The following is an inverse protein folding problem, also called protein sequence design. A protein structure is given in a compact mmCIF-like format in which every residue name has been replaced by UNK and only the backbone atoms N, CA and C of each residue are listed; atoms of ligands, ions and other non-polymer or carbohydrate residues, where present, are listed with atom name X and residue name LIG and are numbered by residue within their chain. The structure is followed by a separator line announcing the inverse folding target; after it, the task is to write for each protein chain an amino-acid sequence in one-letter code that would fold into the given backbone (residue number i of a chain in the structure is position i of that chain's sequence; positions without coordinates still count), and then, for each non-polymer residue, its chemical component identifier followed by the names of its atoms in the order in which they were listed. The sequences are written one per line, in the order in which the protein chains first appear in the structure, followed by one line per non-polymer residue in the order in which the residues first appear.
data_IF_484991196964
#
_entry.id   IF_484991196964
#
_cell.length_a   1.000
_cell.length_b   1.000
_cell.length_c   1.000
_cell.angle_alpha   90.00
_cell.angle_beta   90.00
_cell.angle_gamma   90.00
#
_symmetry.space_group_name_H-M   'P 1'
#
loop_
_entity.id
_entity.type
_entity.pdbx_description
1 polymer ?
#
# COMPACT_ATOMS: atom_id res chain seq x y z
N UNK A 1 -14.94 -15.63 -9.47
CA UNK A 1 -16.10 -15.37 -10.48
C UNK A 1 -16.21 -13.93 -11.00
N UNK A 2 -15.97 -14.38 -12.63
CA UNK A 2 -15.98 -13.22 -13.19
C UNK A 2 -17.85 -12.33 -13.93
N UNK A 3 -17.67 -11.13 -13.04
CA UNK A 3 -19.02 -10.72 -12.78
C UNK A 3 -20.36 -10.27 -14.14
N UNK A 4 -19.63 -10.49 -15.40
CA UNK A 4 -20.15 -10.93 -16.60
C UNK A 4 -20.22 -12.04 -16.86
N UNK A 5 -21.44 -12.89 -17.14
CA UNK A 5 -21.83 -14.45 -17.55
C UNK A 5 -21.41 -14.26 -18.83
N UNK A 6 -20.66 -15.33 -19.87
CA UNK A 6 -20.40 -15.43 -21.28
C UNK A 6 -21.49 -15.69 -22.13
N UNK A 7 -22.25 -16.05 -21.52
CA UNK A 7 -23.81 -16.31 -22.49
C UNK A 7 -24.12 -14.34 -22.93
N UNK A 8 -24.08 -13.81 -21.44
CA UNK A 8 -23.91 -11.92 -22.10
C UNK A 8 -23.90 -11.37 -22.69
N UNK A 9 -22.25 -12.14 -23.32
CA UNK A 9 -21.26 -11.42 -24.01
C UNK A 9 -21.31 -12.04 -25.39
N UNK A 10 -21.45 -13.35 -25.83
CA UNK A 10 -21.77 -13.81 -27.05
C UNK A 10 -23.56 -13.99 -27.56
N UNK A 11 -24.58 -13.79 -26.76
CA UNK A 11 -25.63 -14.11 -27.17
C UNK A 11 -26.00 -12.08 -27.57
N UNK A 12 -25.15 -11.37 -26.62
CA UNK A 12 -26.12 -9.72 -27.15
C UNK A 12 -25.69 -9.31 -27.88
N UNK A 13 -24.51 -10.37 -29.10
CA UNK A 13 -24.27 -10.11 -30.23
C UNK A 13 -23.53 -8.55 -30.57
N UNK A 14 -22.45 -8.49 -29.39
CA UNK A 14 -21.87 -7.40 -28.86
C UNK A 14 -20.67 -7.42 -30.05
N UNK A 15 -20.62 -6.38 -30.73
CA UNK A 15 -19.44 -6.24 -31.88
C UNK A 15 -18.20 -6.06 -30.93
N UNK A 16 -17.15 -6.59 -31.28
CA UNK A 16 -15.77 -5.90 -30.38
C UNK A 16 -16.34 -4.79 -30.46
N UNK A 17 -15.25 -4.42 -29.47
CA UNK A 17 -15.16 -2.62 -28.93
C UNK A 17 -14.19 -2.82 -27.97
N UNK A 18 -13.76 -1.30 -27.90
CA UNK A 18 -12.65 -1.34 -26.94
C UNK A 18 -12.57 -2.33 -25.29
N UNK A 19 -14.15 -3.03 -24.80
CA UNK A 19 -14.06 -3.50 -24.01
C UNK A 19 -14.44 -5.35 -24.36
N UNK A 20 -14.56 -5.91 -25.44
CA UNK A 20 -14.49 -6.78 -25.81
C UNK A 20 -13.55 -7.48 -26.72
N UNK A 21 -12.78 -8.74 -26.69
CA UNK A 21 -12.22 -9.69 -27.97
C UNK A 21 -11.92 -10.29 -27.63
N UNK A 22 -12.25 -11.28 -28.91
CA UNK A 22 -12.85 -12.77 -28.97
C UNK A 22 -11.57 -13.40 -29.93
N UNK A 23 -11.03 -14.46 -29.40
CA UNK A 23 -9.73 -14.99 -29.96
C UNK A 23 -10.05 -16.74 -30.46
N UNK A 24 -10.08 -17.09 -31.81
CA UNK A 24 -10.47 -18.25 -32.26
C UNK A 24 -9.32 -19.39 -31.57
N UNK A 25 -7.87 -19.09 -31.66
CA UNK A 25 -7.27 -19.70 -31.02
C UNK A 25 -6.33 -18.84 -29.81
N UNK A 26 -5.30 -19.52 -29.28
CA UNK A 26 -3.85 -19.02 -28.76
C UNK A 26 -2.81 -18.76 -29.49
N UNK A 27 -2.65 -17.36 -28.97
CA UNK A 27 -1.38 -16.41 -29.65
C UNK A 27 -0.93 -15.55 -28.79
N UNK A 28 0.25 -16.05 -28.22
CA UNK A 28 0.68 -15.97 -26.91
C UNK A 28 0.63 -14.45 -27.02
N UNK A 29 1.78 -13.70 -27.97
CA UNK A 29 2.00 -12.17 -27.99
C UNK A 29 1.19 -11.60 -28.25
N UNK A 30 -0.23 -11.88 -28.88
CA UNK A 30 -1.55 -11.06 -29.37
C UNK A 30 -2.15 -11.16 -28.24
N UNK A 31 -2.49 -11.88 -27.36
CA UNK A 31 -2.83 -12.33 -26.21
C UNK A 31 -2.55 -11.57 -24.76
N UNK A 32 -1.17 -11.72 -24.67
CA UNK A 32 -0.67 -10.39 -23.59
C UNK A 32 -0.14 -9.12 -24.34
N UNK A 33 -0.77 -8.86 -25.85
CA UNK A 33 -0.41 -7.38 -25.82
C UNK A 33 -1.82 -6.45 -25.42
N UNK A 34 -3.00 -7.75 -25.51
CA UNK A 34 -4.59 -7.49 -25.19
C UNK A 34 -4.88 -6.94 -24.03
N UNK A 35 -4.21 -8.01 -22.97
CA UNK A 35 -3.98 -7.65 -21.96
C UNK A 35 -3.46 -6.87 -20.92
N UNK A 36 -2.17 -6.29 -21.57
CA UNK A 36 -1.54 -5.27 -21.53
C UNK A 36 -1.60 -3.91 -21.78
N UNK A 37 -2.65 -4.09 -23.29
CA UNK A 37 -3.92 -3.23 -23.62
C UNK A 37 -5.17 -2.61 -22.99
N UNK A 38 -5.59 -3.50 -22.02
CA UNK A 38 -6.47 -3.67 -20.97
C UNK A 38 -6.06 -2.81 -19.90
N UNK A 39 -4.95 -3.40 -19.49
CA UNK A 39 -4.39 -3.15 -18.06
C UNK A 39 -3.90 -1.60 -18.56
N UNK A 40 -3.78 -1.04 -19.56
CA UNK A 40 -3.25 0.85 -19.52
C UNK A 40 -4.40 1.21 -19.96
N UNK A 41 -5.69 0.55 -20.14
CA UNK A 41 -6.68 1.73 -20.36
C UNK A 41 -6.52 2.56 -20.65
N UNK A 42 -6.45 3.13 -22.26
CA UNK A 42 -6.26 4.59 -22.42
C UNK A 42 -7.64 5.18 -23.23
N UNK A 43 -8.46 3.96 -23.34
CA UNK A 43 -10.01 4.89 -23.61
C UNK A 43 -11.03 5.01 -22.07
N UNK A 44 -10.09 4.61 -21.05
CA UNK A 44 -10.88 4.95 -19.92
C UNK A 44 -12.30 3.90 -19.41
N UNK A 45 -12.30 2.59 -20.02
CA UNK A 45 -13.49 1.97 -20.06
C UNK A 45 -13.40 0.97 -18.91
N UNK A 46 -12.81 0.87 -17.66
CA UNK A 46 -12.37 -0.21 -17.16
C UNK A 46 -12.07 -1.23 -17.39
N UNK A 47 -10.85 -1.55 -18.22
CA UNK A 47 -10.29 -2.62 -19.19
C UNK A 47 -11.56 -3.47 -19.85
N UNK A 48 -11.78 -4.73 -19.81
CA UNK A 48 -11.95 -5.51 -20.30
C UNK A 48 -12.15 -6.96 -20.37
N UNK A 49 -12.95 -8.02 -21.72
CA UNK A 49 -13.06 -9.09 -21.61
C UNK A 49 -12.27 -9.64 -22.78
N UNK A 50 -11.50 -10.77 -22.62
CA UNK A 50 -10.96 -11.93 -23.67
C UNK A 50 -11.44 -12.99 -23.44
N UNK A 51 -11.87 -13.66 -24.78
CA UNK A 51 -12.44 -14.69 -24.64
C UNK A 51 -11.93 -15.51 -26.03
N UNK A 52 -11.13 -16.96 -25.50
CA UNK A 52 -10.24 -18.01 -26.23
C UNK A 52 -11.51 -19.11 -26.76
N UNK A 53 -11.39 -18.94 -27.83
CA UNK A 53 -12.68 -20.37 -28.27
C UNK A 53 -13.67 -19.84 -29.35
N UNK A 54 -13.24 -18.45 -29.82
CA UNK A 54 -14.22 -17.80 -30.20
C UNK A 54 -13.83 -17.43 -31.52
N UNK A 55 -14.44 -17.39 -32.60
CA UNK A 55 -14.50 -16.95 -33.97
C UNK A 55 -15.04 -16.05 -34.12
N UNK A 56 -14.71 -15.07 -35.02
CA UNK A 56 -15.37 -13.51 -34.88
C UNK A 56 -15.55 -12.99 -37.01
N UNK A 57 -16.67 -12.99 -37.11
CA UNK A 57 -16.95 -12.25 -38.77
C UNK A 57 -18.08 -10.65 -38.14
N UNK A 58 -16.93 -9.92 -39.16
CA UNK A 58 -17.31 -8.66 -39.21
C UNK A 58 -17.22 -8.09 -37.62
N UNK A 59 -16.36 -8.58 -36.90
CA UNK A 59 -16.72 -8.10 -35.42
C UNK A 59 -17.90 -8.97 -34.32
N UNK A 60 -18.48 -9.61 -34.91
CA UNK A 60 -19.19 -10.43 -34.10
C UNK A 60 -19.28 -11.59 -34.05
N UNK A 61 -19.33 -12.20 -32.47
CA UNK A 61 -18.86 -13.92 -32.72
C UNK A 61 -19.63 -14.43 -33.23
N UNK A 62 -19.47 -15.94 -34.48
CA UNK A 62 -19.80 -16.97 -34.93
C UNK A 62 -20.50 -18.10 -34.12
N UNK A 63 -21.52 -18.41 -33.53
CA UNK A 63 -22.23 -19.40 -33.02
C UNK A 63 -23.07 -20.38 -33.30
N UNK A 64 -22.41 -21.78 -33.06
CA UNK A 64 -21.54 -22.34 -32.02
C UNK A 64 -20.35 -21.92 -31.86
N UNK A 65 -19.86 -21.61 -30.40
CA UNK A 65 -18.17 -21.01 -30.97
C UNK A 65 -17.15 -22.69 -31.12
N UNK A 66 -15.94 -22.40 -31.45
CA UNK A 66 -15.30 -23.81 -31.91
C UNK A 66 -14.75 -24.18 -30.53
N UNK A 67 -14.29 -23.30 -29.18
CA UNK A 67 -14.20 -24.07 -28.05
C UNK A 67 -12.65 -23.81 -28.04
N UNK A 68 -12.38 -24.33 -27.07
CA UNK A 68 -10.84 -25.23 -26.14
C UNK A 68 -10.68 -26.36 -26.22
N UNK A 69 -10.01 -27.26 -27.22
CA UNK A 69 -9.91 -28.62 -26.69
C UNK A 69 -9.62 -29.06 -25.22
N UNK A 70 -9.98 -30.10 -24.49
CA UNK A 70 -9.95 -30.08 -23.21
C UNK A 70 -8.09 -29.87 -22.45
N UNK A 71 -7.80 -30.98 -23.37
CA UNK A 71 -6.46 -31.45 -23.09
C UNK A 71 -5.59 -30.08 -23.30
N UNK A 72 -5.93 -28.62 -23.94
CA UNK A 72 -5.28 -27.45 -23.74
C UNK A 72 -5.71 -26.51 -22.75
N UNK A 73 -6.54 -27.04 -21.91
CA UNK A 73 -7.42 -25.93 -21.26
C UNK A 73 -5.79 -25.34 -19.59
N UNK A 74 -5.38 -26.48 -19.80
CA UNK A 74 -4.41 -26.42 -18.67
C UNK A 74 -3.23 -25.69 -19.11
N UNK A 75 -2.98 -25.87 -20.27
CA UNK A 75 -1.70 -25.55 -20.57
C UNK A 75 -1.75 -24.28 -21.03
N UNK A 76 -3.15 -23.82 -21.68
CA UNK A 76 -3.21 -22.39 -22.11
C UNK A 76 -3.79 -21.23 -20.75
N UNK A 77 -4.09 -22.28 -19.12
CA UNK A 77 -3.94 -21.09 -18.46
C UNK A 77 -2.68 -21.11 -17.62
N UNK A 78 -2.21 -21.94 -17.94
CA UNK A 78 -0.92 -21.83 -17.68
C UNK A 78 0.48 -21.14 -18.01
N UNK A 79 0.35 -20.96 -19.10
CA UNK A 79 0.63 -20.05 -20.68
C UNK A 79 0.59 -18.71 -20.55
N UNK A 80 -0.57 -18.27 -20.23
CA UNK A 80 -1.46 -17.19 -19.29
C UNK A 80 -0.45 -16.59 -18.82
N UNK A 81 -0.53 -17.16 -17.29
CA UNK A 81 -0.16 -16.96 -15.87
C UNK A 81 1.93 -16.68 -16.68
N UNK A 82 2.29 -17.50 -17.29
CA UNK A 82 3.91 -17.74 -17.20
C UNK A 82 4.32 -16.30 -18.24
N UNK A 83 3.22 -15.66 -18.90
CA UNK A 83 3.53 -14.95 -20.05
C UNK A 83 3.07 -13.66 -19.70
N UNK A 84 2.18 -13.42 -18.64
CA UNK A 84 1.86 -12.06 -18.31
C UNK A 84 2.56 -11.29 -16.96
N UNK A 85 3.51 -13.00 -16.60
CA UNK A 85 4.53 -12.35 -16.26
C UNK A 85 5.55 -11.88 -16.53
N UNK A 86 5.96 -11.33 -18.01
CA UNK A 86 6.71 -10.62 -18.77
C UNK A 86 6.07 -9.31 -18.55
N UNK A 87 4.74 -9.12 -18.30
CA UNK A 87 4.29 -7.59 -18.13
C UNK A 87 4.68 -6.70 -16.88
N UNK A 88 5.15 -5.73 -17.57
CA UNK A 88 6.01 -5.14 -16.60
C UNK A 88 5.08 -3.64 -16.55
N UNK A 89 4.84 -2.87 -15.12
CA UNK A 89 4.65 -3.75 -13.46
C UNK A 89 3.81 -5.05 -14.06
N UNK A 90 3.93 -5.94 -13.07
CA UNK A 90 3.58 -6.76 -13.30
C UNK A 90 2.14 -7.11 -13.39
N UNK A 91 0.95 -7.68 -13.92
CA UNK A 91 0.26 -7.40 -14.37
C UNK A 91 -0.41 -9.27 -14.86
N UNK A 92 -1.85 -9.89 -13.78
CA UNK A 92 -2.28 -10.91 -13.54
C UNK A 92 -4.15 -10.41 -14.21
N UNK A 93 -4.70 -11.21 -15.17
CA UNK A 93 -6.01 -11.06 -15.72
C UNK A 93 -6.72 -12.24 -14.57
N UNK A 94 -8.15 -12.16 -14.02
CA UNK A 94 -8.77 -13.19 -13.79
C UNK A 94 -9.51 -14.17 -14.73
N UNK A 95 -8.64 -15.35 -14.71
CA UNK A 95 -8.99 -16.82 -15.60
C UNK A 95 -10.22 -17.38 -15.09
N UNK A 96 -11.17 -17.81 -15.98
CA UNK A 96 -12.01 -18.75 -15.99
C UNK A 96 -12.25 -19.53 -17.48
N UNK A 97 -12.42 -21.37 -16.63
CA UNK A 97 -12.80 -21.93 -17.95
C UNK A 97 -14.45 -21.94 -17.78
N UNK A 98 -15.10 -21.80 -18.96
CA UNK A 98 -16.46 -21.65 -18.96
C UNK A 98 -16.60 -22.51 -20.06
N UNK A 99 -17.82 -23.55 -19.62
CA UNK A 99 -18.84 -24.37 -20.93
C UNK A 99 -19.64 -23.87 -21.37
N UNK A 100 -19.79 -23.89 -22.79
CA UNK A 100 -20.82 -23.14 -23.49
C UNK A 100 -21.49 -23.67 -24.34
N UNK A 101 -22.45 -24.20 -24.66
CA UNK A 101 -22.98 -24.71 -25.50
C UNK A 101 -22.11 -26.35 -26.26
N UNK A 102 -21.68 -26.88 -25.20
CA UNK A 102 -21.08 -28.08 -25.26
C UNK A 102 -19.97 -28.41 -25.47
N UNK A 103 -18.88 -26.88 -25.67
CA UNK A 103 -17.37 -26.93 -25.83
C UNK A 103 -17.11 -25.59 -24.49
N UNK A 104 -15.61 -25.84 -24.30
CA UNK A 104 -14.80 -25.04 -23.31
C UNK A 104 -14.53 -23.62 -23.85
N UNK A 105 -14.80 -23.18 -23.04
CA UNK A 105 -13.76 -21.77 -23.74
C UNK A 105 -12.95 -20.60 -22.87
N UNK A 106 -11.62 -20.16 -22.79
CA UNK A 106 -10.62 -19.25 -21.52
C UNK A 106 -11.53 -17.83 -21.54
N UNK A 107 -12.18 -17.83 -20.42
CA UNK A 107 -12.53 -16.44 -20.64
C UNK A 107 -11.81 -15.53 -19.51
N UNK A 108 -11.17 -14.21 -19.60
CA UNK A 108 -10.42 -13.41 -18.81
C UNK A 108 -10.90 -11.99 -18.77
N UNK A 109 -11.27 -11.64 -17.69
CA UNK A 109 -11.60 -10.32 -17.15
C UNK A 109 -10.24 -9.46 -16.84
N UNK A 110 -9.77 -8.43 -17.47
CA UNK A 110 -8.35 -7.64 -17.85
C UNK A 110 -9.34 -6.24 -17.39
N UNK A 111 -8.93 -5.94 -15.73
CA UNK A 111 -9.37 -4.86 -15.67
C UNK A 111 -8.70 -3.81 -15.55
N UNK A 112 -8.53 -2.53 -15.69
CA UNK A 112 -7.83 -0.74 -15.37
C UNK A 112 -6.71 -1.40 -14.72
N UNK A 113 -5.54 -1.45 -14.85
CA UNK A 113 -4.50 -1.37 -14.10
C UNK A 113 -4.25 -0.75 -12.79
N UNK A 114 -3.79 -0.69 -12.09
CA UNK A 114 -3.53 0.01 -10.79
C UNK A 114 -2.21 0.57 -10.72
N UNK A 115 -1.01 -0.18 -11.34
CA UNK A 115 0.39 0.67 -11.01
C UNK A 115 1.18 0.45 -12.31
N UNK A 116 0.61 1.06 -13.23
CA UNK A 116 0.82 1.58 -15.01
C UNK A 116 1.86 2.95 -14.69
N UNK A 117 1.94 3.18 -15.80
CA UNK A 117 1.73 2.60 -17.15
C UNK A 117 2.31 0.92 -17.67
N UNK A 118 1.77 0.02 -18.53
CA UNK A 118 2.54 -1.31 -18.18
C UNK A 118 3.22 -1.52 -19.57
N UNK A 119 4.17 -2.45 -19.82
CA UNK A 119 4.55 -2.82 -20.95
C UNK A 119 4.54 -4.56 -20.90
N UNK A 120 4.63 -4.85 -22.21
CA UNK A 120 4.67 -5.95 -22.52
C UNK A 120 6.11 -6.17 -23.74
N UNK A 121 6.78 -7.35 -23.76
CA UNK A 121 7.56 -7.52 -24.82
C UNK A 121 6.98 -8.00 -26.26
N UNK A 122 7.79 -7.15 -27.21
CA UNK A 122 7.20 -7.70 -28.54
C UNK A 122 6.75 -9.14 -28.82
N UNK A 123 7.84 -10.00 -28.45
CA UNK A 123 7.74 -11.24 -28.81
C UNK A 123 8.04 -11.69 -27.26
N UNK A 124 6.71 -13.13 -26.81
CA UNK A 124 6.54 -13.15 -25.16
C UNK A 124 6.86 -14.69 -25.51
N UNK A 125 7.82 -15.22 -26.66
CA UNK A 125 7.67 -16.78 -26.59
C UNK A 125 9.05 -16.98 -25.88
N UNK A 126 9.61 -18.24 -25.86
CA UNK A 126 11.14 -18.58 -25.73
C UNK A 126 12.00 -18.69 -27.62
N UNK A 127 12.91 -18.14 -27.49
CA UNK A 127 13.27 -19.04 -29.17
C UNK A 127 13.82 -20.05 -29.17
N UNK A 128 13.42 -21.41 -28.13
CA UNK A 128 13.17 -22.74 -28.67
C UNK A 128 11.77 -23.00 -28.90
N UNK A 129 10.79 -21.82 -28.71
CA UNK A 129 9.06 -22.24 -28.98
C UNK A 129 9.28 -21.45 -30.53
N UNK A 130 9.67 -20.33 -31.07
CA UNK A 130 9.68 -19.90 -32.02
C UNK A 130 10.60 -20.11 -33.35
N UNK A 131 11.80 -21.15 -32.96
CA UNK A 131 12.26 -21.23 -34.38
C UNK A 131 13.17 -20.34 -34.53
N UNK A 132 13.43 -18.82 -34.55
CA UNK A 132 13.52 -17.43 -34.61
C UNK A 132 14.38 -16.47 -33.20
N UNK A 133 14.86 -16.17 -34.11
CA UNK A 133 15.54 -14.78 -32.67
C UNK A 133 14.46 -13.68 -32.44
N UNK A 134 14.14 -13.42 -31.46
CA UNK A 134 13.00 -12.76 -30.82
C UNK A 134 13.37 -11.40 -30.32
N UNK A 135 12.42 -10.34 -30.49
CA UNK A 135 12.54 -9.44 -30.39
C UNK A 135 12.13 -8.69 -28.99
N UNK A 136 12.37 -8.61 -27.92
CA UNK A 136 12.58 -8.61 -26.57
C UNK A 136 12.09 -6.85 -26.25
N UNK A 137 12.58 -6.26 -26.89
CA UNK A 137 12.11 -4.98 -26.42
C UNK A 137 10.68 -4.80 -26.11
N UNK A 138 10.31 -4.22 -24.85
CA UNK A 138 9.23 -3.58 -24.11
C UNK A 138 8.40 -2.48 -24.30
N UNK A 139 7.37 -2.60 -24.86
CA UNK A 139 6.39 -1.84 -25.68
C UNK A 139 5.08 -1.27 -24.73
N UNK A 140 5.19 -0.19 -24.86
CA UNK A 140 3.46 0.00 -24.23
C UNK A 140 2.70 0.39 -25.42
N UNK A 141 1.89 -1.16 -24.75
CA UNK A 141 0.33 -1.45 -25.86
C UNK A 141 -0.87 -1.23 -25.43
N UNK A 142 -1.90 -0.44 -26.21
CA UNK A 142 -3.21 0.05 -26.24
C UNK A 142 -4.43 -0.26 -26.54
N UNK A 143 -5.28 -0.16 -26.48
CA UNK A 143 -6.55 -0.13 -27.15
C UNK A 143 -7.36 0.78 -27.32
N UNK A 144 -7.45 1.84 -28.13
CA UNK A 144 -8.09 2.69 -28.39
C UNK A 144 -9.37 2.63 -29.05
N UNK A 145 -9.37 1.76 -29.44
CA UNK A 145 -10.82 0.81 -29.99
C UNK A 145 -10.49 -0.68 -29.70
N UNK A 146 -11.03 -1.38 -31.11
CA UNK A 146 -11.45 -2.77 -30.79
C UNK A 146 -9.93 -2.93 -31.24
N UNK A 147 -8.82 -2.59 -31.66
CA UNK A 147 -7.90 -3.00 -31.81
C UNK A 147 -6.39 -2.95 -30.87
N UNK A 148 -5.41 -3.81 -30.26
CA UNK A 148 -4.49 -3.43 -30.01
C UNK A 148 -3.37 -3.21 -30.50
N UNK A 149 -2.86 -2.02 -30.45
CA UNK A 149 -1.49 -1.18 -30.84
C UNK A 149 -0.36 -1.11 -29.92
N UNK A 150 0.56 -0.69 -30.80
CA UNK A 150 1.52 0.07 -29.82
C UNK A 150 1.43 1.61 -29.47
N UNK A 151 1.54 1.78 -28.61
CA UNK A 151 1.61 3.28 -28.73
C UNK A 151 2.54 3.97 -28.98
N UNK A 152 1.98 5.32 -29.36
CA UNK A 152 2.62 6.70 -29.95
C UNK A 152 3.24 7.10 -28.85
N UNK A 153 4.21 7.97 -29.47
CA UNK A 153 4.98 9.15 -28.19
C UNK A 153 4.28 9.89 -27.33
N UNK A 154 3.20 10.19 -27.78
CA UNK A 154 2.17 11.42 -27.34
C UNK A 154 1.05 10.00 -26.39
N UNK A 155 0.61 9.45 -26.76
CA UNK A 155 0.13 8.16 -26.05
C UNK A 155 0.76 7.67 -24.86
N UNK A 156 1.99 7.39 -24.48
CA UNK A 156 2.56 6.94 -23.99
C UNK A 156 2.64 8.17 -22.32
N UNK A 157 2.67 9.58 -23.32
CA UNK A 157 3.03 10.59 -22.47
C UNK A 157 1.44 11.16 -21.61
N UNK A 158 0.19 10.77 -22.32
CA UNK A 158 -1.25 10.48 -21.44
C UNK A 158 -1.38 9.18 -20.67
N UNK A 159 -0.60 8.12 -21.32
CA UNK A 159 -0.49 7.21 -20.11
C UNK A 159 0.41 7.25 -18.88
N UNK A 160 1.23 7.92 -18.61
CA UNK A 160 2.22 8.14 -17.57
C UNK A 160 1.03 9.73 -17.03
N UNK A 161 0.56 10.35 -17.40
CA UNK A 161 -0.47 11.74 -17.18
C UNK A 161 -1.37 10.80 -16.36
N UNK A 162 -1.74 10.19 -17.33
CA UNK A 162 -2.84 9.11 -16.84
C UNK A 162 -2.88 8.28 -15.27
N UNK A 163 -1.59 7.69 -14.98
CA UNK A 163 -1.22 6.79 -13.92
C UNK A 163 -0.70 7.59 -12.66
N UNK A 164 -0.19 9.13 -12.85
CA UNK A 164 0.57 10.04 -12.40
C UNK A 164 -0.78 10.73 -11.53
N UNK A 165 -1.90 11.13 -11.91
CA UNK A 165 -3.07 11.81 -12.06
C UNK A 165 -3.45 11.45 -10.55
N UNK A 166 -3.90 10.10 -10.18
CA UNK A 166 -4.42 9.46 -9.29
C UNK A 166 -3.23 8.66 -8.21
N UNK A 167 -3.24 9.36 -6.94
CA UNK A 167 -3.00 9.40 -6.09
C UNK A 167 -2.60 7.69 -5.60
N UNK A 168 -1.90 6.65 -5.09
CA UNK A 168 -1.81 5.33 -5.25
C UNK A 168 -3.04 5.13 -4.14
N UNK A 169 -3.07 6.11 -2.94
CA UNK A 169 -4.32 5.42 -2.24
C UNK A 169 -5.58 5.59 -2.76
N UNK A 170 -5.67 6.42 -3.48
CA UNK A 170 -7.18 6.68 -4.57
C UNK A 170 -7.44 5.68 -5.70
N UNK A 171 -6.02 5.05 -5.54
CA UNK A 171 -6.69 4.01 -7.08
C UNK A 171 -7.45 2.89 -6.50
N UNK A 172 -8.36 2.07 -7.63
CA UNK A 172 -9.09 1.16 -7.10
C UNK A 172 -7.96 -0.43 -7.03
N UNK A 173 -8.06 -1.43 -6.12
CA UNK A 173 -7.26 -2.43 -6.26
C UNK A 173 -7.97 -3.43 -6.68
N UNK A 174 -7.77 -3.76 -7.55
CA UNK A 174 -8.20 -4.64 -8.63
C UNK A 174 -8.09 -6.18 -8.18
N UNK A 175 -7.63 -6.22 -7.16
CA UNK A 175 -7.42 -7.36 -6.20
C UNK A 175 -8.48 -7.86 -4.87
N UNK A 176 -8.92 -6.73 -4.85
CA UNK A 176 -9.74 -6.26 -3.59
C UNK A 176 -11.13 -6.98 -3.57
N UNK A 177 -11.76 -7.52 -2.52
CA UNK A 177 -13.44 -7.82 -2.47
C UNK A 177 -13.86 -7.31 -1.10
N UNK A 178 -14.87 -7.25 -0.84
CA UNK A 178 -15.45 -7.12 0.29
C UNK A 178 -15.44 -7.90 1.23
N UNK A 179 -14.45 -9.34 1.10
CA UNK A 179 -14.36 -9.57 2.28
C UNK A 179 -12.60 -9.70 2.81
N UNK A 180 -12.39 -8.82 2.36
CA UNK A 180 -11.07 -7.65 2.78
C UNK A 180 -11.45 -7.06 3.98
N UNK A 181 -12.58 -6.26 3.72
CA UNK A 181 -13.34 -5.19 4.26
C UNK A 181 -13.86 -5.98 5.82
N UNK A 182 -13.45 -5.07 7.10
CA UNK A 182 -14.50 -5.62 8.35
C UNK A 182 -15.44 -4.42 8.49
N UNK A 183 -16.78 -4.65 8.00
CA UNK A 183 -17.52 -3.45 8.66
C UNK A 183 -17.52 -3.38 10.42
N UNK A 184 -16.76 -3.36 11.18
CA UNK A 184 -16.61 -3.50 12.74
C UNK A 184 -15.75 -2.27 12.80
N UNK A 185 -14.74 -2.35 11.58
CA UNK A 185 -13.66 -1.32 11.30
C UNK A 185 -14.07 0.24 10.78
N UNK A 186 -15.39 -0.14 10.23
CA UNK A 186 -15.77 1.16 10.39
C UNK A 186 -16.90 1.66 10.93
N UNK A 187 -17.30 0.77 10.81
CA UNK A 187 -18.00 1.22 12.66
C UNK A 187 -17.13 2.61 13.45
N UNK A 188 -16.20 1.47 14.04
CA UNK A 188 -15.32 2.32 15.00
C UNK A 188 -14.72 2.87 14.44
N UNK A 189 -14.33 3.73 13.30
CA UNK A 189 -13.97 4.75 13.15
C UNK A 189 -15.30 6.04 12.69
N UNK A 190 -16.46 5.52 12.15
CA UNK A 190 -17.43 6.54 12.28
C UNK A 190 -18.33 6.63 13.72
N UNK A 191 -18.28 5.88 14.23
CA UNK A 191 -18.46 6.47 16.20
C UNK A 191 -17.11 7.18 16.40
N UNK A 192 -15.87 7.15 16.22
CA UNK A 192 -14.82 7.65 17.03
C UNK A 192 -14.53 9.12 16.19
N UNK A 193 -14.77 9.68 14.86
CA UNK A 193 -15.22 10.74 13.94
C UNK A 193 -15.97 11.17 14.71
N UNK A 194 -17.39 11.23 15.10
CA UNK A 194 -18.53 11.94 15.66
C UNK A 194 -19.23 11.84 14.11
N UNK A 195 -19.28 10.91 13.11
CA UNK A 195 -19.58 11.47 11.60
C UNK A 195 -21.43 11.55 11.85
N UNK A 196 -21.74 12.14 10.64
CA UNK A 196 -23.23 12.42 10.90
C UNK A 196 -24.22 10.84 10.26
N UNK A 197 -22.85 10.10 9.48
CA UNK A 197 -23.26 8.70 9.38
C UNK A 197 -23.58 7.62 10.62
N UNK A 198 -23.25 8.24 12.12
CA UNK A 198 -23.38 7.15 12.74
C UNK A 198 -24.87 6.85 13.06
N UNK A 199 -26.09 7.49 12.70
CA UNK A 199 -27.46 7.40 12.64
C UNK A 199 -27.63 6.45 11.22
N UNK A 200 -27.00 6.28 10.23
CA UNK A 200 -27.44 5.31 8.99
C UNK A 200 -26.66 3.95 9.58
N UNK A 201 -26.08 3.44 10.79
CA UNK A 201 -25.05 2.64 11.09
C UNK A 201 -25.46 1.20 10.86
N UNK A 202 -26.91 1.29 11.18
CA UNK A 202 -28.04 0.22 11.18
C UNK A 202 -28.60 -0.14 10.02
N UNK A 203 -29.06 0.80 9.35
CA UNK A 203 -29.58 0.71 8.00
C UNK A 203 -29.27 0.59 6.85
N UNK A 204 -28.00 1.15 6.55
CA UNK A 204 -27.07 1.23 5.11
C UNK A 204 -26.67 0.01 5.39
N UNK A 205 -26.33 -0.71 4.16
CA UNK A 205 -25.27 -1.96 3.66
C UNK A 205 -23.94 -1.34 4.02
N UNK A 206 -22.69 -2.31 4.69
CA UNK A 206 -21.20 -1.68 4.19
C UNK A 206 -20.58 -0.97 3.09
N UNK A 207 -21.34 -1.73 1.96
CA UNK A 207 -21.20 -1.20 0.11
C UNK A 207 -21.41 0.50 0.41
N UNK A 208 -22.71 1.17 0.75
CA UNK A 208 -22.99 2.09 0.79
C UNK A 208 -22.80 3.15 1.94
N UNK A 209 -22.19 2.65 2.78
CA UNK A 209 -21.03 3.17 3.75
C UNK A 209 -19.93 3.33 3.20
N UNK A 210 -18.90 2.48 2.57
CA UNK A 210 -17.90 2.64 2.12
C UNK A 210 -17.73 3.37 1.11
N UNK A 211 -18.94 3.81 -0.37
CA UNK A 211 -19.06 4.44 -1.30
C UNK A 211 -19.22 5.85 -0.70
N UNK A 212 -20.04 6.01 0.43
CA UNK A 212 -20.27 7.52 1.33
C UNK A 212 -19.08 8.44 1.45
N UNK A 213 -18.18 7.58 2.30
CA UNK A 213 -17.17 7.67 2.79
C UNK A 213 -15.36 7.76 1.41
N UNK A 214 -15.91 7.57 0.33
CA UNK A 214 -14.77 7.38 -0.98
C UNK A 214 -13.92 7.00 -1.11
N UNK A 215 -14.21 5.76 -0.34
CA UNK A 215 -12.92 4.66 -0.57
C UNK A 215 -13.30 3.24 -1.09
N UNK A 216 -14.32 3.25 -1.90
CA UNK A 216 -15.13 2.21 -2.99
C UNK A 216 -15.73 3.18 -3.44
N UNK A 217 -15.76 2.74 -4.46
CA UNK A 217 -16.81 2.93 -5.88
C UNK A 217 -17.62 2.14 -6.84
N UNK A 218 -19.27 2.70 -6.75
CA UNK A 218 -19.90 1.66 -7.65
C UNK A 218 -19.55 1.83 -9.21
N UNK A 219 -19.30 0.57 -10.03
CA UNK A 219 -19.31 0.52 -10.96
C UNK A 219 -20.32 -0.64 -10.77
N UNK A 220 -20.85 -0.99 -12.57
CA UNK A 220 -21.34 -1.51 -13.28
C UNK A 220 -21.43 -3.46 -12.78
N UNK A 221 -20.27 -3.55 -12.27
CA UNK A 221 -19.89 -4.78 -12.06
C UNK A 221 -19.99 -5.35 -10.54
N UNK A 222 -20.33 -4.31 -9.78
CA UNK A 222 -20.44 -3.86 -7.98
C UNK A 222 -19.52 -3.18 -7.15
N UNK A 223 -19.26 -3.70 -6.59
CA UNK A 223 -18.81 -2.32 -5.69
C UNK A 223 -16.91 -2.72 -5.91
N UNK A 224 -16.10 -1.68 -6.17
CA UNK A 224 -14.32 -1.99 -6.66
C UNK A 224 -13.83 -1.08 -5.45
N UNK A 225 -13.06 -1.35 -4.20
CA UNK A 225 -12.51 -1.05 -3.74
C UNK A 225 -11.34 -0.28 -3.67
N UNK A 226 -11.32 0.99 -3.40
CA UNK A 226 -9.84 1.93 -3.47
C UNK A 226 -8.54 1.01 -2.45
N UNK A 227 -7.59 1.49 -2.73
CA UNK A 227 -6.32 0.78 -1.90
C UNK A 227 -6.58 1.63 -0.59
N UNK A 228 -7.53 3.15 -0.01
CA UNK A 228 -7.47 4.08 1.06
C UNK A 228 -8.88 2.63 2.11
N UNK A 229 -9.44 2.09 1.24
CA UNK A 229 -10.44 1.69 1.75
C UNK A 229 -9.69 -0.19 2.54
N UNK A 230 -8.88 -0.31 1.73
CA UNK A 230 -8.22 -1.37 2.49
C UNK A 230 -7.41 -0.92 3.43
N UNK A 231 -6.78 0.19 3.41
CA UNK A 231 -6.06 1.13 4.59
C UNK A 231 -6.61 1.33 5.38
N UNK A 232 -7.61 1.63 5.72
CA UNK A 232 -8.11 2.21 6.45
C UNK A 232 -9.29 1.41 7.15
N UNK A 233 -9.98 0.61 6.52
CA UNK A 233 -10.86 -1.19 6.80
C UNK A 233 -10.72 -2.37 6.82
N UNK A 234 -9.67 -2.46 6.35
CA UNK A 234 -8.98 -4.20 5.91
C UNK A 234 -8.45 -4.57 7.09
N UNK A 235 -8.54 -5.96 7.76
CA UNK A 235 -8.80 -6.93 8.48
C UNK A 235 -6.68 -7.02 8.44
N UNK A 236 -6.46 -7.29 7.08
CA UNK A 236 -5.42 -7.63 6.56
C UNK A 236 -4.81 -6.67 5.30
N UNK A 237 -4.52 -5.62 5.42
CA UNK A 237 -4.25 -4.94 4.43
C UNK A 237 -2.80 -4.98 3.59
N UNK A 238 -2.12 -5.68 4.60
CA UNK A 238 -0.35 -6.27 4.10
C UNK A 238 -0.83 -7.61 3.03
N UNK A 239 -1.50 -8.07 3.02
CA UNK A 239 -2.02 -9.46 1.94
C UNK A 239 -1.74 -8.79 0.63
N UNK A 240 -2.40 -7.33 0.04
CA UNK A 240 -2.82 -6.84 -1.05
C UNK A 240 -1.64 -5.69 -1.02
N UNK A 241 -1.54 -4.83 -0.25
CA UNK A 241 -0.39 -3.83 0.08
C UNK A 241 0.45 -4.28 1.03
N UNK A 242 1.67 -4.95 0.11
CA UNK A 242 2.62 -5.67 2.07
C UNK A 242 3.40 -4.57 2.50
N UNK A 243 3.43 -3.57 2.22
CA UNK A 243 4.21 -2.50 3.26
C UNK A 243 3.55 -2.31 4.03
N UNK A 244 1.78 -2.46 4.30
CA UNK A 244 1.18 -1.77 5.01
C UNK A 244 1.14 -2.49 6.23
N UNK A 245 2.24 -2.64 6.85
CA UNK A 245 2.23 -2.86 8.57
C UNK A 245 3.07 -1.89 9.24
N UNK A 246 3.28 -1.94 11.05
CA UNK A 246 3.89 -1.22 10.97
C UNK A 246 4.64 -2.60 11.64
N UNK A 247 6.24 -2.78 12.08
CA UNK A 247 7.03 -3.19 12.78
C UNK A 247 7.87 -2.77 13.99
N UNK A 248 8.05 -3.56 14.71
CA UNK A 248 8.61 -3.06 16.27
C UNK A 248 9.32 -4.27 16.66
N UNK A 249 10.69 -3.84 16.86
CA UNK A 249 11.81 -4.55 17.28
C UNK A 249 12.43 -3.58 18.45
N UNK A 250 12.49 -4.36 19.49
CA UNK A 250 13.31 -4.20 20.88
C UNK A 250 14.41 -4.81 20.92
N UNK A 251 15.56 -3.55 21.38
CA UNK A 251 16.86 -4.59 21.51
C UNK A 251 16.85 -4.56 23.47
N UNK A 252 17.49 -5.49 23.79
CA UNK A 252 17.57 -5.75 25.48
C UNK A 252 19.06 -5.20 25.23
N UNK A 253 19.92 -5.84 24.62
CA UNK A 253 21.58 -5.52 24.79
C UNK A 253 21.90 -3.92 24.17
N UNK A 254 23.10 -3.70 24.59
CA UNK A 254 23.65 -2.00 24.39
C UNK A 254 23.97 -2.68 22.58
N UNK A 255 24.67 -3.48 22.50
CA UNK A 255 25.41 -3.74 20.86
C UNK A 255 23.84 -3.83 19.75
N UNK A 256 23.95 -3.26 18.94
CA UNK A 256 23.02 -3.49 18.21
C UNK A 256 23.07 -4.95 17.07
N UNK A 257 24.24 -5.47 17.10
CA UNK A 257 24.09 -6.80 16.81
C UNK A 257 23.66 -7.92 17.40
N UNK A 258 23.19 -7.62 18.92
CA UNK A 258 22.70 -8.43 20.05
C UNK A 258 21.77 -9.57 19.35
N UNK A 259 21.68 -10.76 19.40
CA UNK A 259 20.87 -11.92 19.13
C UNK A 259 19.36 -12.16 20.65
N UNK A 260 19.63 -10.69 21.12
CA UNK A 260 18.33 -10.39 22.57
C UNK A 260 17.98 -9.68 21.79
N UNK A 261 16.43 -9.94 21.41
CA UNK A 261 15.66 -8.78 20.69
C UNK A 261 13.95 -9.10 20.93
N UNK A 262 12.94 -8.32 20.67
CA UNK A 262 11.68 -8.82 20.95
C UNK A 262 11.18 -8.12 19.56
N UNK A 263 10.61 -9.24 18.67
CA UNK A 263 9.62 -8.32 17.23
C UNK A 263 8.11 -8.56 17.60
N UNK A 264 7.51 -7.43 17.22
CA UNK A 264 6.10 -7.50 17.18
C UNK A 264 5.62 -6.59 15.62
N UNK A 265 4.84 -6.90 15.20
CA UNK A 265 3.81 -6.55 14.22
C UNK A 265 2.70 -6.58 13.96
N UNK A 266 2.36 -5.12 13.86
CA UNK A 266 0.69 -4.52 14.05
C UNK A 266 0.46 -4.57 12.57
N UNK A 267 -0.53 -5.07 12.57
CA UNK A 267 -1.58 -5.63 11.61
C UNK A 267 -3.18 -4.86 11.96
N UNK A 268 -3.98 -5.07 10.56
CA UNK A 268 -5.04 -4.33 10.33
C UNK A 268 -5.08 -2.78 9.60
N UNK A 269 -6.09 -1.85 10.13
CA UNK A 269 -6.40 -0.44 9.78
C UNK A 269 -5.24 0.38 10.41
N UNK A 270 -4.53 1.12 9.44
CA UNK A 270 -3.50 1.73 9.77
C UNK A 270 -3.48 2.61 10.83
N UNK A 271 -4.76 3.25 11.00
CA UNK A 271 -4.60 4.23 12.19
C UNK A 271 -5.14 3.38 13.67
N UNK A 272 -5.37 1.76 13.32
CA UNK A 272 -5.46 1.29 14.57
C UNK A 272 -3.98 0.38 14.96
N UNK A 273 -3.26 0.22 13.66
CA UNK A 273 -2.04 -0.13 13.83
C UNK A 273 -1.01 0.99 14.65
N UNK A 274 -1.21 1.85 14.50
CA UNK A 274 -0.48 3.81 14.99
C UNK A 274 -0.87 3.48 16.46
N UNK A 275 -2.45 3.53 16.47
CA UNK A 275 -3.00 3.07 18.45
C UNK A 275 -2.14 2.09 19.04
N UNK A 276 -1.89 0.74 18.64
CA UNK A 276 -1.73 -0.36 18.70
C UNK A 276 -0.69 -0.06 19.19
N UNK A 277 0.55 0.20 18.15
CA UNK A 277 1.88 0.62 18.34
C UNK A 277 2.66 1.69 19.34
N UNK A 278 1.94 2.64 20.01
CA UNK A 278 2.05 3.39 20.66
C UNK A 278 1.34 3.40 21.55
N UNK A 279 0.10 2.52 22.03
CA UNK A 279 -0.35 2.04 23.17
C UNK A 279 0.72 1.12 24.28
N UNK A 280 1.66 0.09 23.33
CA UNK A 280 2.69 -0.62 23.63
C UNK A 280 3.49 0.22 23.91
N UNK A 281 4.26 1.14 23.40
CA UNK A 281 5.22 1.97 23.65
C UNK A 281 5.23 2.95 25.01
N UNK A 282 3.53 3.24 24.91
CA UNK A 282 3.05 3.82 26.42
C UNK A 282 3.27 2.89 27.47
N UNK A 283 3.18 1.77 27.57
CA UNK A 283 2.53 0.64 28.43
C UNK A 283 4.05 0.03 29.21
N UNK A 284 5.10 0.18 28.12
CA UNK A 284 6.17 -0.85 28.18
C UNK A 284 7.37 -0.46 28.53
N UNK A 285 7.42 0.46 27.50
CA UNK A 285 8.58 1.42 27.57
C UNK A 285 8.55 2.81 27.98
N UNK A 286 7.37 3.70 28.38
CA UNK A 286 7.74 4.90 28.61
C UNK A 286 7.44 4.78 30.39
N UNK A 287 8.03 5.68 30.88
CA UNK A 287 8.37 5.66 32.58
C UNK A 287 8.60 7.14 32.40
N UNK A 288 7.60 7.36 34.02
CA UNK A 288 7.65 8.81 34.27
C UNK A 288 8.42 9.19 35.85
N UNK A 289 9.47 10.18 35.70
CA UNK A 289 10.12 9.97 36.92
C UNK A 289 9.18 11.49 37.72
N UNK A 290 9.44 11.45 38.97
CA UNK A 290 8.87 12.62 40.04
C UNK A 290 10.17 13.05 40.76
N UNK A 291 10.90 13.83 40.74
CA UNK A 291 12.12 14.41 41.68
C UNK A 291 11.78 15.50 42.49
N UNK A 292 11.74 15.94 43.58
CA UNK A 292 11.45 16.58 44.99
C UNK A 292 13.00 17.56 44.30
N UNK A 293 12.63 18.59 44.19
CA UNK A 293 14.15 19.60 44.14
C UNK A 293 13.60 20.35 45.91
N UNK A 294 14.96 20.55 46.50
CA UNK A 294 14.91 21.35 47.68
C UNK A 294 14.79 22.46 47.66
N UNK A 295 13.78 22.75 47.84
CA UNK A 295 13.89 24.22 48.19
C UNK A 295 12.45 25.10 47.20
N UNK A 296 11.61 24.14 46.74
CA UNK A 296 10.62 24.03 45.82
C UNK A 296 9.50 23.25 46.73
N UNK A 297 8.02 23.85 46.49
CA UNK A 297 6.92 22.86 46.63
C UNK A 297 6.43 22.06 45.34
N UNK A 298 7.11 22.44 44.18
CA UNK A 298 6.70 21.49 43.25
C UNK A 298 7.83 20.57 42.67
N UNK A 299 7.12 19.47 42.44
CA UNK A 299 8.17 18.57 42.00
C UNK A 299 8.45 18.59 40.73
N UNK A 300 9.87 18.42 40.02
CA UNK A 300 10.15 18.06 38.61
C UNK A 300 9.42 16.62 37.91
N UNK A 301 8.67 17.10 36.89
CA UNK A 301 7.88 15.75 36.87
C UNK A 301 7.85 15.33 34.63
N UNK A 302 8.82 14.11 34.54
CA UNK A 302 9.60 14.37 33.19
C UNK A 302 9.25 12.52 32.75
N UNK A 303 9.52 13.02 31.27
CA UNK A 303 9.52 11.35 31.37
C UNK A 303 10.57 11.18 30.33
N UNK A 304 10.90 9.61 30.20
CA UNK A 304 12.24 8.89 29.45
C UNK A 304 12.23 9.48 27.77
N UNK A 305 10.68 9.34 27.70
CA UNK A 305 10.35 9.34 26.10
C UNK A 305 8.96 10.61 26.32
N UNK A 306 9.15 11.36 25.78
CA UNK A 306 7.50 11.69 25.51
C UNK A 306 6.71 11.97 24.52
N UNK A 307 5.08 11.27 25.39
CA UNK A 307 4.58 10.21 24.58
C UNK A 307 4.44 11.08 22.86
N UNK A 308 3.75 12.06 23.32
CA UNK A 308 3.17 13.42 22.41
C UNK A 308 4.63 13.47 21.40
N UNK A 309 5.38 13.45 21.15
CA UNK A 309 6.78 13.55 20.13
C UNK A 309 6.60 12.20 19.04
N UNK A 310 6.38 10.75 20.04
CA UNK A 310 6.71 9.53 19.73
C UNK A 310 5.36 9.27 18.64
N UNK A 311 4.54 9.70 18.94
CA UNK A 311 2.84 9.95 18.34
C UNK A 311 3.33 10.68 17.01
N UNK A 312 3.31 12.23 16.96
CA UNK A 312 3.73 13.11 15.85
C UNK A 312 4.85 12.55 15.28
N UNK A 313 5.96 11.59 15.46
CA UNK A 313 6.69 10.87 14.65
C UNK A 313 6.10 9.70 14.08
N UNK A 314 5.49 9.17 14.56
CA UNK A 314 5.01 7.89 14.06
C UNK A 314 3.69 8.16 13.10
N UNK A 315 3.03 8.94 13.40
CA UNK A 315 2.09 9.49 12.77
C UNK A 315 2.05 10.17 11.29
N UNK A 316 3.54 10.84 11.29
CA UNK A 316 4.63 11.33 9.96
C UNK A 316 4.86 10.25 9.17
N UNK A 317 5.19 9.74 10.06
CA UNK A 317 5.67 8.06 9.05
C UNK A 317 5.01 7.60 8.43
N UNK A 318 3.60 7.21 8.98
CA UNK A 318 2.51 6.88 8.57
C UNK A 318 1.75 7.49 6.95
N UNK A 319 1.71 9.10 7.26
CA UNK A 319 1.10 9.87 6.19
C UNK A 319 2.40 10.02 5.08
N UNK A 320 3.43 10.05 5.24
CA UNK A 320 4.52 10.33 4.23
C UNK A 320 5.18 8.86 3.77
N UNK A 321 4.34 7.72 4.24
CA UNK A 321 5.10 6.20 3.60
C UNK A 321 4.67 5.94 2.27
N UNK A 322 5.71 5.74 1.20
CA UNK A 322 5.23 5.05 0.08
C UNK A 322 4.42 3.82 -0.10
N UNK A 323 3.02 3.41 0.28
CA UNK A 323 2.36 2.12 -0.33
C UNK A 323 2.72 1.42 -1.26
N UNK A 324 3.29 1.80 -2.68
CA UNK A 324 3.76 1.02 -3.26
C UNK A 324 5.01 0.02 -2.80
N UNK A 325 5.85 0.36 -2.13
CA UNK A 325 7.02 -0.31 -1.66
C UNK A 325 6.23 -0.94 -0.55
N UNK A 326 7.00 -2.22 -0.64
CA UNK A 326 7.00 -3.72 0.20
C UNK A 326 7.26 -2.96 1.47
N UNK A 327 8.15 -2.56 1.53
CA UNK A 327 8.55 -1.83 2.97
C UNK A 327 8.09 -1.38 4.11
N UNK A 328 7.79 -2.00 5.28
CA UNK A 328 6.93 -1.79 6.44
C UNK A 328 7.49 0.03 7.01
N UNK A 329 6.43 0.47 8.12
CA UNK A 329 7.10 1.42 8.86
C UNK A 329 7.75 0.95 10.07
N UNK A 330 9.02 0.73 10.10
CA UNK A 330 10.09 0.17 11.33
C UNK A 330 9.97 1.08 12.87
N UNK A 331 9.85 0.49 13.79
CA UNK A 331 10.12 1.20 15.17
C UNK A 331 11.33 0.50 15.57
N UNK A 332 12.28 0.83 15.46
CA UNK A 332 13.27 0.18 16.91
C UNK A 332 13.44 0.52 18.03
N UNK A 333 13.83 0.21 18.92
CA UNK A 333 13.57 0.35 20.93
C UNK A 333 15.09 0.28 21.25
N UNK A 334 15.93 1.08 21.52
CA UNK A 334 16.95 0.25 21.99
C UNK A 334 16.97 1.11 22.93
N UNK A 335 18.03 0.83 23.83
CA UNK A 335 18.32 0.92 25.62
C UNK A 335 18.73 2.39 25.59
N UNK A 336 19.15 3.13 24.98
CA UNK A 336 19.30 4.97 24.97
C UNK A 336 18.22 5.50 24.12
N UNK A 337 17.54 5.01 22.65
CA UNK A 337 16.92 5.62 22.05
C UNK A 337 15.54 5.02 21.29
N UNK A 338 14.76 5.35 20.70
CA UNK A 338 14.48 5.38 19.72
C UNK A 338 13.98 5.90 18.41
N UNK A 339 14.30 4.98 17.39
CA UNK A 339 13.84 5.15 15.91
C UNK A 339 12.87 5.11 15.24
N UNK A 340 12.11 5.50 14.34
CA UNK A 340 10.93 5.78 13.51
C UNK A 340 11.71 5.52 11.76
N UNK A 341 11.75 4.81 11.44
CA UNK A 341 11.86 4.34 9.94
C UNK A 341 11.24 4.59 9.17
N UNK A 342 10.95 5.37 8.48
CA UNK A 342 9.69 5.01 6.94
C UNK A 342 10.57 5.68 5.68
N UNK A 343 10.24 4.98 4.84
CA UNK A 343 10.66 4.81 3.35
C UNK A 343 9.84 5.24 2.43
N UNK A 344 9.86 5.74 1.34
CA UNK A 344 11.07 6.78 1.51
C UNK A 344 11.03 7.98 2.17
N UNK A 345 11.83 9.26 1.87
CA UNK A 345 12.49 10.40 2.00
C UNK A 345 11.56 11.34 2.21
N UNK A 346 12.30 12.69 2.49
CA UNK A 346 11.52 13.87 2.39
C UNK A 346 11.66 14.19 1.31
N UNK A 347 11.29 14.45 0.19
CA UNK A 347 11.15 15.15 -0.77
C UNK A 347 12.51 16.17 -1.21
N UNK A 348 12.80 16.21 -2.39
CA UNK A 348 14.36 16.46 -2.68
C UNK A 348 14.37 18.12 -2.38
N UNK A 349 13.20 18.95 -2.45
CA UNK A 349 13.40 20.43 -2.74
C UNK A 349 13.07 20.80 -1.12
N UNK A 350 12.84 19.64 -0.19
CA UNK A 350 13.13 20.00 1.31
C UNK A 350 14.92 19.96 1.85
N UNK A 351 15.02 21.35 2.61
CA UNK A 351 16.03 21.76 3.10
C UNK A 351 16.29 21.03 4.62
N UNK A 352 17.24 20.03 4.81
CA UNK A 352 16.86 19.12 6.00
C UNK A 352 17.62 19.71 7.25
N UNK A 353 18.06 21.04 6.70
CA UNK A 353 18.51 21.82 7.87
C UNK A 353 17.13 22.15 8.77
N UNK A 354 16.49 23.08 7.69
CA UNK A 354 15.03 23.80 7.83
C UNK A 354 14.49 22.90 8.46
N UNK A 355 14.27 21.59 8.06
CA UNK A 355 13.40 20.53 8.44
C UNK A 355 13.61 20.25 9.56
N UNK A 356 15.11 19.78 10.04
CA UNK A 356 15.19 19.33 11.60
C UNK A 356 15.28 20.67 12.33
N UNK A 357 14.82 21.58 11.75
CA UNK A 357 14.94 23.07 12.68
C UNK A 357 13.32 23.49 13.07
N UNK A 358 12.57 22.37 12.65
CA UNK A 358 11.13 22.68 12.50
C UNK A 358 10.49 24.12 11.47
N UNK A 359 11.49 24.55 10.37
CA UNK A 359 11.39 25.75 9.61
C UNK A 359 10.63 25.26 8.49
N UNK A 360 10.14 24.33 7.88
CA UNK A 360 9.88 23.76 6.70
C UNK A 360 8.15 24.26 6.90
N UNK A 361 7.90 24.72 5.63
CA UNK A 361 6.29 25.19 5.90
C UNK A 361 5.83 24.50 4.81
N UNK A 362 6.37 23.35 3.78
CA UNK A 362 5.95 22.47 2.50
C UNK A 362 5.12 21.78 3.47
N UNK A 363 3.89 22.10 2.74
CA UNK A 363 2.43 21.31 3.01
C UNK A 363 1.49 20.17 2.09
N UNK A 364 2.77 19.69 1.77
CA UNK A 364 2.65 18.22 0.59
C UNK A 364 2.46 17.06 1.57
N UNK A 365 1.64 16.35 1.80
CA UNK A 365 1.35 15.12 2.45
C UNK A 365 1.72 13.94 1.15
N UNK A 366 2.24 13.06 0.98
CA UNK A 366 2.15 12.25 0.19
C UNK A 366 0.99 11.21 -0.25
N UNK A 367 0.49 11.38 1.25
CA UNK A 367 -1.09 10.29 1.30
C UNK A 367 -2.11 11.52 1.88
N UNK A 368 -2.36 12.83 1.53
CA UNK A 368 -3.59 13.25 1.60
C UNK A 368 -4.90 13.07 1.82
N UNK A 369 -5.27 11.74 1.74
CA UNK A 369 -6.64 11.84 1.99
C UNK A 369 -6.43 10.45 3.58
N UNK A 370 -5.38 9.90 3.71
CA UNK A 370 -4.48 9.60 5.26
C UNK A 370 -5.01 10.30 6.27
N UNK A 371 -4.51 11.76 5.64
CA UNK A 371 -4.31 12.43 6.22
C UNK A 371 -6.06 12.91 6.80
N UNK A 372 -6.87 13.07 6.02
CA UNK A 372 -8.25 13.83 6.60
C UNK A 372 -8.42 12.74 7.35
N UNK A 373 -8.70 11.08 7.12
CA UNK A 373 -9.12 10.77 7.81
C UNK A 373 -8.09 10.46 9.44
N UNK A 374 -7.02 10.92 9.79
CA UNK A 374 -6.59 10.79 10.35
C UNK A 374 -6.92 12.08 11.56
N UNK A 375 -6.89 12.94 10.59
CA UNK A 375 -7.71 13.95 11.48
C UNK A 375 -9.17 14.24 11.92
N UNK A 376 -10.08 13.29 11.21
CA UNK A 376 -11.21 12.90 11.58
C UNK A 376 -11.43 11.96 12.64
N UNK A 377 -10.08 11.67 13.31
CA UNK A 377 -10.29 10.48 14.68
C UNK A 377 -9.08 11.16 15.56
N UNK A 378 -8.41 12.30 15.46
CA UNK A 378 -7.26 13.75 16.44
C UNK A 378 -6.47 12.39 16.05
N UNK A 379 -6.07 11.76 15.49
CA UNK A 379 -4.37 11.26 14.58
C UNK A 379 -3.66 12.25 14.61
N UNK A 380 -4.45 13.13 13.95
CA UNK A 380 -3.46 14.20 13.41
C UNK A 380 -3.83 15.70 13.29
N UNK A 381 -3.45 16.46 13.62
CA UNK A 381 -3.25 18.35 14.09
C UNK A 381 -4.02 18.81 12.62
N UNK A 382 -4.62 19.25 12.43
CA UNK A 382 -5.31 20.28 11.04
C UNK A 382 -4.12 21.20 10.55
N UNK A 383 -2.92 21.83 12.08
CA UNK A 383 -2.26 22.12 11.36
C UNK A 383 -0.62 21.93 11.22
N UNK A 384 0.37 21.89 10.13
CA UNK A 384 1.59 21.34 9.48
C UNK A 384 2.35 21.74 10.86
N UNK A 385 2.52 21.28 11.74
CA UNK A 385 3.14 21.44 12.96
C UNK A 385 3.76 20.15 13.30
N UNK A 386 3.92 19.14 12.66
CA UNK A 386 4.40 18.47 13.09
C UNK A 386 6.03 18.26 13.58
N UNK A 387 6.64 18.45 13.02
CA UNK A 387 8.35 18.61 13.34
C UNK A 387 8.30 19.52 14.78
N UNK A 388 7.57 21.12 14.59
CA UNK A 388 7.47 22.03 15.24
C UNK A 388 7.24 21.32 16.53
N UNK A 389 5.79 20.40 16.28
CA UNK A 389 5.07 19.74 18.03
C UNK A 389 5.95 18.93 18.20
N UNK A 390 7.22 17.67 17.68
CA UNK A 390 8.15 17.45 18.08
C UNK A 390 9.00 18.01 19.22
N UNK A 391 9.66 18.70 18.24
CA UNK A 391 11.02 19.72 18.83
C UNK A 391 9.81 20.51 20.10
N UNK A 392 9.07 20.81 20.37
CA UNK A 392 8.35 21.75 21.31
C UNK A 392 8.14 20.18 22.48
N UNK A 393 7.67 19.24 22.16
CA UNK A 393 6.97 18.69 23.37
C UNK A 393 8.32 17.69 24.06
N UNK A 394 9.40 17.65 23.01
CA UNK A 394 11.30 17.57 23.49
C UNK A 394 11.89 18.42 24.29
N UNK A 395 11.72 19.54 24.06
CA UNK A 395 11.69 20.83 24.65
C UNK A 395 11.11 20.77 26.17
N UNK A 396 9.91 20.91 26.22
CA UNK A 396 9.15 20.86 27.46
C UNK A 396 9.50 19.87 28.22
N UNK A 397 9.83 18.46 28.16
CA UNK A 397 10.35 17.04 28.55
C UNK A 397 11.75 17.52 29.08
N UNK A 398 12.46 18.34 28.69
CA UNK A 398 13.38 18.67 29.01
C UNK A 398 14.65 17.54 28.37
N UNK A 399 14.18 16.64 27.07
CA UNK A 399 14.99 15.39 26.41
C UNK A 399 15.67 16.54 25.78
N UNK A 400 17.09 15.67 25.44
CA UNK A 400 17.87 15.73 23.73
C UNK A 400 17.08 16.20 22.50
N UNK A 401 17.16 17.41 21.45
CA UNK A 401 16.68 17.33 20.39
C UNK A 401 16.52 15.76 19.37
N UNK A 402 15.14 15.86 18.54
CA UNK A 402 15.66 14.21 17.92
C UNK A 402 16.64 14.70 16.44
N UNK A 403 17.05 13.65 16.06
CA UNK A 403 18.03 13.81 14.92
C UNK A 403 17.43 13.29 13.98
N UNK A 404 17.25 13.61 12.37
CA UNK A 404 16.46 13.37 11.38
C UNK A 404 17.79 12.95 10.36
N UNK A 405 18.05 11.45 9.94
CA UNK A 405 18.98 10.95 9.01
C UNK A 405 18.24 10.51 7.55
N UNK A 406 18.94 10.70 6.40
CA UNK A 406 18.39 10.38 5.17
C UNK A 406 19.74 10.05 4.72
N UNK A 407 19.55 9.35 3.15
CA UNK A 407 21.13 9.06 2.70
C UNK A 407 21.13 10.38 2.05
N UNK A 408 22.23 10.09 1.00
CA UNK A 408 22.02 11.14 -0.34
C UNK A 408 21.26 10.75 -1.35
N UNK A 409 20.79 9.66 -1.94
CA UNK A 409 19.27 9.30 -2.57
C UNK A 409 18.19 9.24 -2.62
N UNK A 410 18.21 9.81 -0.57
CA UNK A 410 16.59 9.74 -0.18
C UNK A 410 15.59 8.99 -0.13
N UNK A 411 16.50 7.22 -0.27
CA UNK A 411 15.72 6.43 0.31
C UNK A 411 15.40 5.89 1.21
N UNK A 412 15.45 6.42 2.75
CA UNK A 412 14.60 6.15 3.70
C UNK A 412 14.87 7.63 4.33
N UNK A 413 13.94 7.92 5.90
CA UNK A 413 14.03 8.75 6.98
C UNK A 413 14.14 8.15 7.92
N UNK A 414 15.10 8.66 8.88
CA UNK A 414 15.29 8.24 10.21
C UNK A 414 14.65 8.92 10.93
N UNK A 415 14.22 8.80 12.03
CA UNK A 415 14.15 9.84 13.00
C UNK A 415 14.26 9.42 14.41
N UNK A 416 15.44 9.94 15.11
CA UNK A 416 15.92 9.73 16.37
C UNK A 416 15.40 10.52 17.54
N UNK A 417 14.65 9.24 18.43
CA UNK A 417 14.65 10.94 19.90
C UNK A 417 15.12 9.83 21.03
N UNK A 418 16.06 10.63 21.49
CA UNK A 418 16.81 9.64 22.62
C UNK A 418 16.36 10.17 23.88
N UNK A 419 16.71 9.10 24.78
CA UNK A 419 16.85 9.10 26.18
C UNK A 419 16.56 10.51 26.76
N UNK A 420 15.54 10.92 27.62
CA UNK A 420 16.42 11.45 29.01
C UNK A 420 17.16 11.60 29.19
N UNK A 421 18.43 12.82 29.49
CA UNK A 421 19.82 12.14 30.01
C UNK A 421 19.37 11.95 31.87
N UNK A 422 18.37 12.83 32.51
CA UNK A 422 18.44 11.89 33.87
C UNK A 422 18.34 10.77 33.85
N UNK A 423 17.24 9.92 32.69
CA UNK A 423 17.49 8.73 33.01
C UNK A 423 18.78 7.59 32.54
N UNK A 424 19.37 8.10 31.29
CA UNK A 424 21.10 7.33 30.86
C UNK A 424 21.85 7.41 32.33
N UNK A 425 21.85 8.12 33.16
CA UNK A 425 23.00 8.54 34.28
C UNK A 425 22.49 7.66 35.19
N UNK A 426 21.48 6.99 35.38
CA UNK A 426 21.05 5.83 36.34
C UNK A 426 20.81 4.57 35.93
N UNK A 427 20.88 4.22 34.78
CA UNK A 427 21.42 2.98 33.93
C UNK A 427 22.90 3.00 33.60
N UNK A 428 23.78 3.82 33.57
CA UNK A 428 24.95 3.97 34.56
C UNK A 428 25.89 3.64 35.36
N UNK A 429 25.04 3.85 36.41
CA UNK A 429 25.44 3.56 37.72
C UNK A 429 25.32 2.25 38.27
N UNK A 430 23.78 1.85 38.08
CA UNK A 430 23.30 0.42 37.98
C UNK A 430 24.05 -0.43 37.16
N UNK A 431 24.69 -0.26 36.05
CA UNK A 431 25.62 -1.28 35.63
C UNK A 431 27.08 -1.09 35.80
N UNK A 432 27.73 -0.35 36.79
CA UNK A 432 28.64 -0.14 37.61
C UNK A 432 28.36 -0.63 38.64
N UNK A 433 27.57 -0.89 39.64
CA UNK A 433 27.24 -1.49 40.94
C UNK A 433 27.30 -2.76 40.59
N UNK A 434 26.46 -2.80 39.58
CA UNK A 434 26.46 -4.66 39.24
C UNK A 434 28.26 -5.09 39.07
N UNK A 435 28.35 -4.36 38.18
CA UNK A 435 30.12 -5.25 37.90
C UNK A 435 31.07 -5.05 39.14
N UNK A 436 30.59 -4.24 40.13
CA UNK A 436 31.41 -3.98 41.34
C UNK A 436 30.89 -4.78 42.61
N UNK A 437 29.46 -5.67 42.07
CA UNK A 437 29.23 -6.75 43.14
C UNK A 437 29.67 -8.13 42.66
N UNK A 438 29.83 -8.33 41.66
CA UNK A 438 30.62 -9.19 41.21
C UNK A 438 31.80 -9.25 40.88
N UNK A 439 33.07 -8.62 40.52
CA UNK A 439 33.53 -8.27 41.50
C UNK A 439 34.46 -8.58 42.50
N UNK A 440 33.36 -8.11 43.87
CA UNK A 440 33.97 -8.53 44.90
C UNK A 440 33.57 -10.08 45.40
N UNK A 441 32.80 -10.73 44.68
CA UNK A 441 32.38 -12.25 45.48
C UNK A 441 33.59 -13.29 44.13
N UNK A 442 34.66 -12.36 43.87
CA UNK A 442 35.77 -13.49 43.01
C UNK A 442 37.20 -12.96 43.47
N UNK A 443 36.95 -12.65 45.19
CA UNK A 443 38.11 -12.78 45.64
C UNK A 443 38.22 -13.94 47.44
#
# INVERSE_FOLDING_TARGET
MIPIKIETLLEGRKVEQNRIEYKEGFNPSEIVHTICGYANDIAGVDGGYLVIGVKTENGLPILPPVGVPDELLDDIQLKIFQYCNKIEPRYIPKIEIVEYQGVNLVYLKCAAGDAGPYQAPVDVYSKKEAGKEQDRTMKYWIRPASLTVEAKQSEIAELFEKFAAIPFVDRINNRASMEYIRRGYLEDFIRESNSSLIEELNVRSLEDLLVSEEVAEEKDEGIAIKNIGLLMFGERPDKLIAGSKIELVRFHDKEAEASDFTEKTFYGPIWKQVRDALDYIKTTVIEEKVVKVDGRAEADRFFNYPYNALEEALVNAVLHKNYKEDVPVEIRIYLDQIQIINFPEPDYYIDMEKFAAGKVRARRYRNPKIGEFFKEIDLSEKKSTGISKILRELKRNGSPMPEFETDVDRTYMITTIRIHERFEIENTNFAQKNERSFGAKRL
#
